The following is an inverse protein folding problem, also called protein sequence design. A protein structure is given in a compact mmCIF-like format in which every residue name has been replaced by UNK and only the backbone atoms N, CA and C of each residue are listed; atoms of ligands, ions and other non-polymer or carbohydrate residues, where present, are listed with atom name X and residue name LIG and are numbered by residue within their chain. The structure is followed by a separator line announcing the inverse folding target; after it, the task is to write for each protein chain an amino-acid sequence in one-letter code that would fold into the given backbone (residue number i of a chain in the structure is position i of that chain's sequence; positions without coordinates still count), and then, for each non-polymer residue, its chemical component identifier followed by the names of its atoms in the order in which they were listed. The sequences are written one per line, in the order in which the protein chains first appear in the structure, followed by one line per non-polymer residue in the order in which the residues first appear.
data_IF_344797277835
#
_entry.id   IF_344797277835
#
_cell.length_a   1.000
_cell.length_b   1.000
_cell.length_c   1.000
_cell.angle_alpha   90.00
_cell.angle_beta   90.00
_cell.angle_gamma   90.00
#
_symmetry.space_group_name_H-M   'P 1'
#
loop_
_entity.id
_entity.type
_entity.pdbx_description
1 polymer ?
#
# COMPACT_ATOMS: atom_id res chain seq x y z
N UNK A 1 1.27 -5.29 -5.69
CA UNK A 1 1.22 -7.56 -5.19
C UNK A 1 2.18 -7.22 -4.69
N UNK A 2 3.30 -7.50 -5.00
CA UNK A 2 4.51 -7.96 -4.24
C UNK A 2 4.59 -7.03 -2.57
N UNK A 3 5.03 -6.02 -2.55
CA UNK A 3 4.77 -5.51 -1.43
C UNK A 3 3.28 -5.32 0.06
N UNK A 4 2.26 -6.15 -0.78
CA UNK A 4 1.48 -6.53 -0.14
C UNK A 4 1.30 -7.52 0.58
N UNK A 5 1.21 -8.91 -0.34
CA UNK A 5 2.05 -9.86 0.07
C UNK A 5 2.92 -9.91 1.09
N UNK A 6 4.48 -9.75 0.30
CA UNK A 6 5.90 -9.99 1.81
C UNK A 6 6.07 -8.87 2.59
N UNK A 7 4.87 -7.65 2.64
CA UNK A 7 5.16 -6.47 3.35
C UNK A 7 6.56 -5.83 2.47
N UNK A 8 6.62 -4.51 3.14
CA UNK A 8 7.57 -3.50 3.04
C UNK A 8 7.95 -2.39 3.22
N UNK A 9 8.38 -1.72 2.63
CA UNK A 9 9.30 -0.65 2.76
C UNK A 9 8.41 0.80 1.60
N UNK A 10 7.07 1.36 1.91
CA UNK A 10 7.04 2.44 0.58
C UNK A 10 7.68 3.88 1.07
N UNK A 11 7.81 4.21 0.38
CA UNK A 11 7.86 5.99 0.22
C UNK A 11 6.24 6.29 -0.28
N UNK A 12 5.75 6.97 0.48
CA UNK A 12 4.47 8.06 0.31
C UNK A 12 5.19 9.79 0.34
N UNK A 13 4.23 10.54 -0.59
CA UNK A 13 4.70 11.94 -0.86
C UNK A 13 2.85 12.22 -0.13
N UNK A 14 3.75 12.83 0.99
CA UNK A 14 2.40 13.94 1.53
C UNK A 14 2.83 15.05 1.31
N UNK A 15 1.48 15.78 1.42
CA UNK A 15 1.66 17.80 0.94
C UNK A 15 3.09 18.17 1.43
N UNK A 16 3.81 17.88 2.50
CA UNK A 16 5.02 18.43 3.63
C UNK A 16 6.46 17.74 2.86
N UNK A 17 5.96 16.82 2.95
CA UNK A 17 7.32 15.49 2.85
C UNK A 17 6.89 14.21 2.70
N UNK A 18 7.93 13.34 1.74
CA UNK A 18 7.80 12.19 1.84
C UNK A 18 8.15 11.21 2.86
N UNK A 19 7.40 10.53 3.20
CA UNK A 19 7.16 9.48 4.36
C UNK A 19 7.49 8.05 3.81
N UNK A 20 8.47 7.44 4.88
CA UNK A 20 8.25 5.94 4.54
C UNK A 20 7.10 5.67 5.17
N UNK A 21 6.30 4.89 5.15
CA UNK A 21 5.49 3.69 4.87
C UNK A 21 5.42 2.27 4.83
N UNK A 22 5.96 1.51 6.37
CA UNK A 22 5.78 0.24 6.67
C UNK A 22 4.68 -0.49 6.36
N UNK A 23 4.71 -1.45 5.19
CA UNK A 23 3.43 -2.28 4.98
C UNK A 23 3.75 -3.71 5.90
N UNK A 24 2.76 -3.78 6.52
CA UNK A 24 2.59 -5.39 6.96
C UNK A 24 2.38 -6.55 5.60
N UNK A 25 3.13 -7.47 6.37
CA UNK A 25 2.36 -8.72 5.05
C UNK A 25 1.47 -9.25 5.48
N UNK A 26 0.80 -9.48 3.73
CA UNK A 26 -0.58 -9.70 3.92
C UNK A 26 -1.67 -8.67 4.34
N UNK A 27 -1.01 -7.37 3.59
CA UNK A 27 -2.09 -6.14 3.46
C UNK A 27 -3.09 -6.32 2.32
N UNK A 28 -4.70 -6.28 2.90
CA UNK A 28 -5.46 -6.50 2.21
C UNK A 28 -5.95 -4.95 1.53
N UNK A 29 -6.44 -5.27 0.23
CA UNK A 29 -7.15 -4.19 -0.68
C UNK A 29 -8.02 -3.36 0.45
N UNK A 30 -8.10 -2.24 0.04
CA UNK A 30 -9.19 -1.06 1.25
C UNK A 30 -8.65 -0.97 2.41
N UNK A 31 -6.99 -1.98 2.76
CA UNK A 31 -6.54 -1.32 4.75
C UNK A 31 -6.24 -0.13 4.37
N UNK A 32 -6.81 0.58 5.58
CA UNK A 32 -6.38 2.15 6.18
C UNK A 32 -4.97 2.01 6.74
N UNK A 33 -4.18 3.00 6.40
CA UNK A 33 -3.18 3.45 7.27
C UNK A 33 -3.70 4.99 7.70
N UNK A 34 -3.20 4.99 9.08
CA UNK A 34 -3.01 6.46 9.58
C UNK A 34 -1.58 7.20 9.81
N UNK A 35 -1.53 7.90 9.05
CA UNK A 35 -0.81 8.88 9.06
C UNK A 35 -1.17 10.02 10.27
N UNK A 36 -0.35 9.37 11.96
CA UNK A 36 -0.46 11.05 13.10
C UNK A 36 -0.43 12.32 12.70
N UNK A 37 -0.79 13.44 12.02
CA UNK A 37 -0.32 14.66 12.11
C UNK A 37 0.90 14.80 10.80
N UNK A 38 0.15 14.10 10.10
CA UNK A 38 0.37 14.32 8.53
C UNK A 38 -0.40 14.96 6.98
N UNK A 39 -1.43 15.27 7.77
CA UNK A 39 -2.85 15.91 7.18
C UNK A 39 -2.46 17.46 7.08
N UNK A 40 -3.54 17.58 6.58
CA UNK A 40 -3.63 19.54 6.12
C UNK A 40 -3.55 20.09 7.61
N UNK A 41 -2.51 21.10 7.66
CA UNK A 41 -2.63 21.93 9.13
C UNK A 41 -4.45 22.65 9.16
N UNK A 42 -4.45 23.10 10.46
CA UNK A 42 -5.82 23.22 11.00
C UNK A 42 -5.40 24.67 11.13
N UNK A 43 -6.32 25.60 11.09
CA UNK A 43 -6.22 27.24 11.65
C UNK A 43 -6.38 27.83 12.96
N UNK A 44 -6.83 26.30 13.40
CA UNK A 44 -6.81 26.45 14.77
C UNK A 44 -5.19 25.99 15.57
N UNK A 45 -4.49 25.77 14.78
CA UNK A 45 -3.06 24.96 15.59
C UNK A 45 -3.26 23.64 15.13
N UNK A 46 -1.82 22.97 15.38
CA UNK A 46 -2.31 21.53 14.93
C UNK A 46 -2.19 20.92 12.94
N UNK A 47 -1.46 19.78 13.34
CA UNK A 47 -2.10 19.22 11.97
C UNK A 47 -3.12 18.14 11.67
N UNK A 48 -3.87 17.56 10.76
CA UNK A 48 -4.91 16.72 10.95
C UNK A 48 -3.92 15.51 11.11
N UNK A 49 -4.69 13.90 10.36
CA UNK A 49 -4.22 12.83 10.42
C UNK A 49 -4.03 12.57 8.73
N UNK A 50 -3.64 12.31 7.99
CA UNK A 50 -3.33 11.33 6.69
C UNK A 50 -4.18 10.31 6.92
N UNK A 51 -4.89 9.60 5.94
CA UNK A 51 -5.91 8.15 6.03
C UNK A 51 -5.32 8.09 4.37
N UNK A 52 -4.30 6.96 4.19
CA UNK A 52 -3.70 5.98 3.28
C UNK A 52 -4.91 5.01 2.79
N UNK A 53 -5.44 4.52 2.02
CA UNK A 53 -5.92 3.17 1.83
C UNK A 53 -4.83 2.46 0.63
N UNK A 54 -5.11 1.40 1.03
CA UNK A 54 -4.14 0.33 0.21
C UNK A 54 -4.99 -0.20 -1.07
N UNK A 55 -4.64 0.71 -2.26
CA UNK A 55 -5.30 -0.40 -3.48
C UNK A 55 -3.81 -0.94 -4.36
N UNK A 56 -4.80 -2.40 -3.93
CA UNK A 56 -3.60 -3.84 -4.62
C UNK A 56 -4.44 -3.60 -6.16
N UNK A 57 -3.66 -3.28 -7.11
CA UNK A 57 -3.73 -3.82 -8.04
C UNK A 57 -2.85 -5.03 -8.70
N UNK A 58 -3.77 -5.97 -9.36
CA UNK A 58 -3.54 -7.27 -9.83
C UNK A 58 -2.59 -6.92 -11.73
N UNK A 59 -1.21 -7.17 -11.22
CA UNK A 59 -1.10 -7.05 -13.07
C UNK A 59 -1.70 -8.14 -13.91
N UNK A 60 -1.49 -7.65 -15.01
CA UNK A 60 -2.12 -8.37 -16.40
C UNK A 60 -1.31 -9.61 -16.71
N UNK A 61 -2.26 -10.82 -16.44
CA UNK A 61 -1.76 -11.99 -16.25
C UNK A 61 -1.32 -12.28 -17.84
N UNK A 62 -1.15 -11.67 -18.75
CA UNK A 62 -0.65 -12.16 -19.79
C UNK A 62 0.49 -11.92 -20.09
N UNK A 63 1.20 -10.68 -19.23
CA UNK A 63 2.33 -9.96 -19.03
C UNK A 63 3.39 -10.91 -17.93
N UNK A 64 2.74 -11.70 -17.48
CA UNK A 64 3.14 -12.94 -16.52
C UNK A 64 4.08 -13.72 -16.71
N UNK A 65 5.40 -14.15 -16.15
CA UNK A 65 5.82 -15.36 -16.92
C UNK A 65 5.42 -16.63 -16.78
N UNK A 66 5.66 -17.77 -17.60
CA UNK A 66 4.94 -18.71 -17.83
C UNK A 66 4.87 -19.81 -16.64
N UNK A 67 6.17 -19.19 -15.53
CA UNK A 67 6.47 -20.27 -14.70
C UNK A 67 5.25 -19.65 -13.22
N UNK A 68 5.26 -18.65 -13.34
CA UNK A 68 4.62 -17.50 -12.41
C UNK A 68 3.55 -18.14 -12.89
N UNK A 69 2.44 -18.20 -13.90
CA UNK A 69 0.70 -18.79 -14.57
C UNK A 69 0.79 -19.93 -13.79
N UNK A 70 2.05 -20.68 -13.95
CA UNK A 70 1.45 -21.82 -13.30
C UNK A 70 1.64 -22.23 -11.75
N UNK A 71 1.89 -21.44 -10.74
CA UNK A 71 2.20 -21.30 -9.97
C UNK A 71 0.87 -20.80 -9.50
N UNK A 72 0.33 -19.68 -9.98
CA UNK A 72 -1.07 -18.90 -9.52
C UNK A 72 -2.14 -19.85 -10.26
N UNK A 73 -1.85 -20.86 -10.70
CA UNK A 73 -2.97 -21.88 -10.97
C UNK A 73 -3.13 -22.72 -9.90
N UNK A 74 -2.07 -23.25 -9.14
CA UNK A 74 -1.68 -23.91 -8.13
C UNK A 74 -2.18 -23.63 -6.67
N UNK A 75 -2.63 -21.95 -6.53
CA UNK A 75 -3.56 -21.92 -5.73
C UNK A 75 -4.74 -22.27 -5.27
N UNK A 76 -5.02 -23.20 -4.14
CA UNK A 76 -6.32 -23.50 -3.47
C UNK A 76 -6.71 -21.70 -3.92
N UNK A 77 -8.39 -21.72 -4.08
CA UNK A 77 -9.76 -21.70 -4.16
C UNK A 77 -9.81 -20.85 -2.76
#
# INVERSE_FOLDING_TARGET
LKSALFGGKIEVETPEKKVTLKVPTNTKNGQKFRLKEKGFPKSTGGKGDLYLVANITLPDVDTLDDELKQCLEKLPE
#
